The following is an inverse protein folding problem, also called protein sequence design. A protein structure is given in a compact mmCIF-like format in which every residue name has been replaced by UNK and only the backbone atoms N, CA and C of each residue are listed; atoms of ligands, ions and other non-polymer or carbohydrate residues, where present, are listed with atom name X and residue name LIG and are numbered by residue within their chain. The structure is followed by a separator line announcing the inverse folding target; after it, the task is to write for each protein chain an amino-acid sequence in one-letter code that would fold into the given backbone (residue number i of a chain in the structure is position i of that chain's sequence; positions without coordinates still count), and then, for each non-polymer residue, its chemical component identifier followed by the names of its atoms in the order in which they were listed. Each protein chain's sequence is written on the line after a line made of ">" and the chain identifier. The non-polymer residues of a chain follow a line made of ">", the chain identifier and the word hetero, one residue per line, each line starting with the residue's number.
data_IF_261747707808
#
_entry.id   IF_261747707808
#
_cell.length_a   1.000
_cell.length_b   1.000
_cell.length_c   1.000
_cell.angle_alpha   90.00
_cell.angle_beta   90.00
_cell.angle_gamma   90.00
#
_symmetry.space_group_name_H-M   'P 1'
#
loop_
_entity.id
_entity.type
_entity.pdbx_description
1 polymer ?
#
# COMPACT_ATOMS: atom_id res chain seq x y z
N UNK A 1 3.31 6.64 2.93
CA UNK A 1 4.15 6.29 3.96
C UNK A 1 3.93 6.13 5.52
N UNK A 2 3.04 7.20 5.92
CA UNK A 2 2.59 7.34 7.18
C UNK A 2 1.84 5.68 7.48
N UNK A 3 0.66 5.27 7.10
CA UNK A 3 -0.41 4.59 6.92
C UNK A 3 0.63 2.81 6.60
N UNK A 4 1.46 2.51 6.08
CA UNK A 4 2.20 1.90 6.13
C UNK A 4 3.00 2.20 6.90
N UNK A 5 3.87 2.46 7.32
CA UNK A 5 4.36 2.68 8.89
C UNK A 5 3.29 2.27 10.06
N UNK A 6 2.42 2.80 10.34
CA UNK A 6 1.36 2.26 11.30
C UNK A 6 1.06 0.90 11.39
N UNK A 7 0.72 -0.01 9.91
CA UNK A 7 0.85 -0.97 9.64
C UNK A 7 1.97 -1.97 10.15
N UNK A 8 3.20 -1.62 10.10
CA UNK A 8 4.07 -2.20 10.50
C UNK A 8 3.87 -2.35 11.87
N UNK A 9 3.43 -1.44 13.09
CA UNK A 9 4.05 -0.96 14.44
C UNK A 9 2.71 -1.91 14.82
N UNK A 10 1.49 -1.51 14.09
CA UNK A 10 0.18 -2.67 14.59
C UNK A 10 0.57 -4.23 14.42
N UNK A 11 1.24 -4.48 13.64
CA UNK A 11 1.35 -5.79 13.22
C UNK A 11 2.21 -6.42 14.34
N UNK A 12 3.78 -5.63 14.38
CA UNK A 12 4.52 -6.03 15.61
C UNK A 12 4.02 -6.21 16.72
N UNK A 13 3.08 -5.05 17.32
CA UNK A 13 2.20 -5.25 18.12
C UNK A 13 0.92 -6.61 18.36
N UNK A 14 0.56 -7.02 17.41
CA UNK A 14 -0.37 -8.08 17.55
C UNK A 14 0.39 -9.25 17.42
N UNK A 15 1.73 -9.69 16.83
CA UNK A 15 2.78 -10.50 17.65
C UNK A 15 2.73 -10.50 19.01
N UNK A 16 2.64 -9.61 19.52
CA UNK A 16 2.51 -10.27 21.03
C UNK A 16 1.68 -10.09 21.29
N UNK A 17 0.02 -9.71 21.40
CA UNK A 17 -1.26 -9.41 21.40
C UNK A 17 -2.19 -9.64 20.39
N UNK A 18 -2.48 -11.47 20.16
CA UNK A 18 -3.01 -11.38 19.05
C UNK A 18 -5.02 -11.14 19.19
N UNK A 19 -5.34 -11.56 20.45
CA UNK A 19 -6.31 -11.71 20.49
C UNK A 19 -6.95 -10.03 20.72
N UNK A 20 -5.70 -8.87 21.06
CA UNK A 20 -6.34 -7.63 21.28
C UNK A 20 -7.45 -7.00 19.73
N UNK A 21 -9.20 -7.10 19.80
CA UNK A 21 -9.72 -7.58 19.04
C UNK A 21 -9.27 -5.59 18.98
N UNK A 22 -9.54 -4.29 19.76
CA UNK A 22 -8.99 -3.14 19.31
C UNK A 22 -7.81 -2.96 18.17
N UNK A 23 -6.82 -3.47 18.59
CA UNK A 23 -5.40 -3.78 17.54
C UNK A 23 -6.19 -3.94 16.28
N UNK A 24 -6.37 -5.41 16.20
CA UNK A 24 -7.15 -5.80 14.83
C UNK A 24 -8.21 -5.40 13.79
N UNK A 25 -8.99 -4.41 14.70
CA UNK A 25 -10.09 -3.45 14.16
C UNK A 25 -9.08 -2.57 13.27
N UNK A 26 -8.25 -1.73 13.84
CA UNK A 26 -7.25 -0.28 13.86
C UNK A 26 -6.56 -1.04 12.30
N UNK A 27 -5.88 -2.37 12.26
CA UNK A 27 -4.86 -2.89 11.42
C UNK A 27 -5.98 -2.88 10.47
N UNK A 28 -6.72 -3.89 10.69
CA UNK A 28 -7.59 -3.54 9.18
C UNK A 28 -8.10 -1.98 8.29
N UNK A 29 -8.62 -1.29 9.61
CA UNK A 29 -8.76 -0.23 8.66
C UNK A 29 -7.67 0.80 8.00
N UNK A 30 -6.53 0.19 8.55
CA UNK A 30 -4.92 1.45 8.11
C UNK A 30 -4.61 0.31 7.16
N UNK A 31 -4.46 -0.92 6.67
CA UNK A 31 -4.84 -1.19 5.71
C UNK A 31 -5.35 -1.10 4.72
N UNK A 32 -6.81 -0.96 5.23
CA UNK A 32 -7.74 -0.56 3.86
C UNK A 32 -6.93 1.12 3.22
N UNK A 33 -6.84 1.95 4.21
CA UNK A 33 -6.53 3.16 3.72
C UNK A 33 -4.95 3.40 2.86
N UNK A 34 -4.20 2.26 3.40
CA UNK A 34 -3.25 2.20 2.93
C UNK A 34 -3.08 1.87 1.42
N UNK A 35 -3.96 1.01 1.05
CA UNK A 35 -4.29 0.41 0.13
C UNK A 35 -5.29 1.26 -0.85
N UNK A 36 -6.03 1.90 -0.35
CA UNK A 36 -6.65 3.10 -1.34
C UNK A 36 -6.13 3.90 -1.69
N UNK A 37 -5.28 4.59 -0.87
CA UNK A 37 -3.62 6.03 -1.10
C UNK A 37 -2.94 5.15 -2.18
N UNK A 38 -2.45 3.99 -2.47
CA UNK A 38 -1.18 3.15 -3.11
C UNK A 38 -2.12 2.98 -4.60
N UNK A 39 -3.73 2.79 -4.63
CA UNK A 39 -4.24 2.76 -5.46
C UNK A 39 -4.52 4.08 -6.52
N UNK A 40 -4.88 5.42 -5.06
CA UNK A 40 -4.56 6.19 -6.03
C UNK A 40 -3.42 7.10 -6.09
N UNK A 41 -2.12 6.59 -5.88
CA UNK A 41 -1.00 6.96 -6.24
C UNK A 41 -1.03 6.39 -8.21
N UNK A 42 -1.55 4.80 -7.57
CA UNK A 42 -0.71 3.98 -9.22
C UNK A 42 -1.59 4.77 -10.70
N UNK A 43 -2.88 4.89 -9.93
CA UNK A 43 -3.34 5.61 -11.23
C UNK A 43 -3.32 6.46 -12.00
N UNK A 44 -2.33 7.90 -11.29
CA UNK A 44 -1.72 8.63 -11.28
C UNK A 44 -0.28 8.35 -12.36
N UNK A 45 0.27 7.78 -11.88
CA UNK A 45 1.88 7.68 -12.04
C UNK A 45 2.38 6.68 -12.16
N UNK A 46 1.31 5.30 -12.46
CA UNK A 46 1.86 3.88 -12.99
C UNK A 46 2.05 2.87 -11.48
N UNK A 47 2.37 1.67 -11.65
CA UNK A 47 2.14 0.85 -11.03
C UNK A 47 3.37 0.85 -9.78
N UNK A 48 3.40 0.83 -8.52
CA UNK A 48 4.23 0.72 -7.21
C UNK A 48 5.22 -0.67 -7.07
N UNK A 49 4.31 -1.68 -7.68
CA UNK A 49 5.01 -2.93 -7.71
C UNK A 49 4.67 -3.72 -9.32
N UNK A 50 5.92 -4.54 -9.42
CA UNK A 50 5.32 -5.53 -10.38
C UNK A 50 4.49 -6.08 -10.90
N UNK A 51 4.07 -6.49 -9.48
CA UNK A 51 2.44 -6.89 -9.15
C UNK A 51 1.34 -6.51 -9.81
N UNK A 52 1.19 -4.92 -9.43
CA UNK A 52 -0.01 -3.91 -9.48
C UNK A 52 0.13 -3.69 -11.02
N UNK A 53 1.20 -3.86 -12.05
CA UNK A 53 0.66 -3.80 -13.68
C UNK A 53 0.07 -4.41 -13.72
N UNK A 54 -1.17 -3.74 -14.22
CA UNK A 54 -2.61 -4.23 -14.83
C UNK A 54 -2.96 -4.01 -16.59
N UNK A 55 -1.54 -3.54 -17.26
CA UNK A 55 -1.49 -3.49 -18.72
C UNK A 55 -1.23 -4.76 -19.31
N UNK A 56 -2.10 -5.17 -20.24
CA UNK A 56 -1.82 -6.56 -20.97
C UNK A 56 -1.16 -6.30 -22.32
N UNK A 57 -1.59 -4.93 -22.66
CA UNK A 57 -0.71 -4.43 -24.16
C UNK A 57 0.36 -4.23 -24.14
N UNK A 58 1.08 -3.60 -23.26
CA UNK A 58 2.35 -2.49 -23.17
C UNK A 58 3.06 -2.83 -21.06
N UNK A 59 4.17 -2.97 -21.12
CA UNK A 59 4.45 -2.95 -19.83
C UNK A 59 5.04 -1.80 -18.89
N UNK A 60 3.68 -1.17 -18.11
CA UNK A 60 3.49 -0.23 -17.63
C UNK A 60 4.12 -0.06 -16.49
N UNK A 61 4.97 -0.56 -16.01
CA UNK A 61 5.96 -0.73 -14.81
C UNK A 61 7.30 0.09 -15.41
N UNK A 62 7.80 0.68 -16.92
CA UNK A 62 9.13 1.21 -17.58
C UNK A 62 8.42 2.17 -17.95
N UNK A 63 6.92 2.92 -17.46
CA UNK A 63 6.71 3.56 -18.33
C UNK A 63 6.90 5.15 -17.49
N UNK A 64 7.28 5.95 -18.18
CA UNK A 64 6.94 7.42 -17.72
C UNK A 64 5.70 8.45 -17.82
N UNK A 65 5.52 9.07 -17.19
CA UNK A 65 6.55 9.99 -15.77
C UNK A 65 6.53 9.01 -14.57
N UNK A 66 8.04 8.74 -14.01
CA UNK A 66 7.87 8.64 -13.25
C UNK A 66 7.96 9.56 -12.17
N UNK A 67 8.22 9.18 -10.57
CA UNK A 67 7.17 10.22 -9.84
C UNK A 67 8.50 11.52 -9.17
N UNK A 68 10.08 11.07 -9.76
CA UNK A 68 11.05 11.98 -9.28
C UNK A 68 11.39 12.82 -11.33
N UNK A 69 10.55 12.43 -11.91
CA UNK A 69 11.05 13.39 -13.30
C UNK A 69 10.25 14.48 -13.65
N UNK A 70 9.87 15.30 -12.50
CA UNK A 70 9.81 16.48 -12.38
C UNK A 70 9.11 16.83 -10.87
#
# INVERSE_FOLDING_TARGET
>A
MAYDFVQLELNLFLDTHPNNQRALKEFHHVNKKAAELREMYERKFGPLTTSAVKSEEEWAWVKSPWPWEN
#
